data_IF_818159970439
#
_entry.id   IF_818159970439
#
_cell.length_a   1.000
_cell.length_b   1.000
_cell.length_c   1.000
_cell.angle_alpha   90.00
_cell.angle_beta   90.00
_cell.angle_gamma   90.00
#
_symmetry.space_group_name_H-M   'P 1'
#
loop_
_entity.id
_entity.type
_entity.pdbx_description
1 polymer ?
#
# COMPACT_ATOMS: atom_id res chain seq x y z
N UNK A 1 29.02 7.44 23.00
CA UNK A 1 27.35 7.42 23.28
C UNK A 1 27.23 6.97 22.09
N UNK A 2 26.31 5.62 22.08
CA UNK A 2 25.50 4.98 20.82
C UNK A 2 24.09 5.23 21.24
N UNK A 3 23.49 5.78 20.43
CA UNK A 3 22.15 6.10 20.18
C UNK A 3 21.50 4.56 20.16
N UNK A 4 21.12 3.78 20.73
CA UNK A 4 19.98 2.87 20.47
C UNK A 4 19.16 3.24 19.61
N UNK A 5 18.95 2.59 18.47
CA UNK A 5 18.00 2.92 17.33
C UNK A 5 16.49 2.33 18.09
N UNK A 6 15.72 3.11 18.43
CA UNK A 6 14.23 2.34 18.66
C UNK A 6 14.16 1.64 17.84
N UNK A 7 13.46 0.61 17.62
CA UNK A 7 12.59 -0.38 17.24
C UNK A 7 11.46 0.24 17.23
N UNK A 8 10.80 0.42 15.97
CA UNK A 8 9.58 1.03 16.23
C UNK A 8 8.85 -0.28 15.97
N UNK A 9 8.02 0.20 17.42
CA UNK A 9 6.84 -0.84 17.75
C UNK A 9 5.93 -1.02 16.56
N UNK A 10 5.49 -2.03 15.63
CA UNK A 10 4.77 -2.76 14.48
C UNK A 10 3.44 -1.77 14.68
N UNK A 11 3.43 -0.95 14.12
CA UNK A 11 1.51 -0.09 13.83
C UNK A 11 0.70 -1.00 14.95
N UNK A 12 -0.32 -0.41 15.30
CA UNK A 12 -1.19 -1.63 15.60
C UNK A 12 -2.27 -2.23 14.63
N UNK A 13 -2.19 -3.07 14.39
CA UNK A 13 -3.49 -3.31 12.76
C UNK A 13 -4.31 -2.81 13.48
N UNK A 14 -4.66 -2.20 12.26
CA UNK A 14 -6.49 -1.75 11.72
C UNK A 14 -7.27 -3.02 12.12
N UNK A 15 -6.71 -3.98 12.51
CA UNK A 15 -7.92 -5.10 12.32
C UNK A 15 -7.92 -5.39 13.77
N UNK A 16 -9.79 -5.04 13.68
CA UNK A 16 -10.43 -5.64 14.90
C UNK A 16 -10.88 -7.21 14.91
N UNK A 17 -10.15 -7.69 15.81
CA UNK A 17 -10.65 -9.19 16.35
C UNK A 17 -12.00 -9.62 15.81
N UNK A 18 -13.09 -8.85 16.20
CA UNK A 18 -14.29 -9.20 15.56
C UNK A 18 -14.34 -9.11 14.46
N UNK A 19 -13.93 -8.27 13.49
CA UNK A 19 -13.90 -8.43 11.80
C UNK A 19 -13.26 -9.86 11.02
N UNK A 20 -12.56 -10.06 12.17
CA UNK A 20 -11.82 -11.47 11.31
C UNK A 20 -12.52 -12.22 11.55
N UNK A 21 -13.79 -12.84 12.90
CA UNK A 21 -14.50 -13.72 13.19
C UNK A 21 -15.46 -13.62 11.92
N UNK A 22 -16.01 -12.05 11.40
CA UNK A 22 -16.72 -11.92 10.54
C UNK A 22 -16.64 -12.71 9.45
N UNK A 23 -14.87 -12.24 8.95
CA UNK A 23 -14.66 -12.71 7.38
C UNK A 23 -14.46 -14.19 7.78
N UNK A 24 -14.53 -14.84 8.55
CA UNK A 24 -14.03 -16.03 8.34
C UNK A 24 -15.68 -17.13 8.65
N UNK A 25 -17.15 -16.25 8.83
CA UNK A 25 -18.27 -16.79 8.66
C UNK A 25 -18.34 -17.78 7.08
N UNK A 26 -17.26 -17.23 5.87
CA UNK A 26 -17.56 -17.98 4.85
C UNK A 26 -17.95 -18.79 4.31
N UNK A 27 -18.70 -19.04 3.67
CA UNK A 27 -19.39 -20.47 3.04
C UNK A 27 -19.89 -19.88 1.84
N UNK A 28 -20.54 -20.80 1.17
CA UNK A 28 -21.81 -20.31 0.03
C UNK A 28 -23.10 -19.90 0.62
N UNK A 29 -23.02 -18.72 0.79
CA UNK A 29 -24.25 -18.23 1.36
C UNK A 29 -24.67 -17.57 0.04
N UNK A 30 -25.95 -18.57 -0.58
CA UNK A 30 -26.80 -17.84 -1.61
C UNK A 30 -27.96 -17.65 -0.51
N UNK A 31 -28.62 -16.37 -0.71
CA UNK A 31 -29.88 -15.70 -0.05
C UNK A 31 -29.89 -16.85 1.28
N UNK A 32 -28.91 -16.85 1.74
CA UNK A 32 -29.40 -17.80 3.55
C UNK A 32 -28.62 -16.55 4.86
N UNK A 33 -29.45 -16.89 5.99
CA UNK A 33 -28.66 -16.49 7.03
C UNK A 33 -27.68 -16.67 7.35
N UNK A 34 -26.25 -15.58 7.57
CA UNK A 34 -25.29 -16.46 8.28
C UNK A 34 -25.43 -16.88 9.55
N UNK A 35 -24.79 -18.21 10.00
CA UNK A 35 -25.16 -18.60 11.43
C UNK A 35 -24.46 -17.76 12.20
N UNK A 36 -24.88 -17.10 13.49
CA UNK A 36 -24.61 -16.32 14.27
C UNK A 36 -23.64 -16.63 15.34
N UNK A 37 -23.14 -17.80 15.45
CA UNK A 37 -21.86 -18.38 16.13
C UNK A 37 -20.34 -17.47 15.39
N UNK A 38 -20.61 -16.91 14.16
CA UNK A 38 -19.11 -16.29 13.92
C UNK A 38 -19.56 -15.09 13.88
N UNK A 39 -21.00 -14.59 13.86
CA UNK A 39 -21.31 -13.12 14.05
C UNK A 39 -21.75 -12.78 15.23
N UNK A 40 -21.77 -13.30 16.15
CA UNK A 40 -22.31 -13.44 17.51
C UNK A 40 -21.60 -11.49 18.08
N UNK A 41 -20.90 -11.22 17.35
CA UNK A 41 -20.29 -9.96 17.90
C UNK A 41 -20.75 -8.81 17.39
N UNK A 42 -21.66 -8.90 16.75
CA UNK A 42 -22.25 -7.70 15.42
C UNK A 42 -23.84 -8.07 15.97
N UNK A 43 -24.15 -8.82 17.70
CA UNK A 43 -25.45 -8.71 17.63
C UNK A 43 -26.42 -7.64 17.30
N UNK A 44 -27.68 -7.68 17.25
CA UNK A 44 -28.60 -8.97 17.22
C UNK A 44 -28.35 -10.08 16.26
N UNK A 45 -27.17 -10.03 16.05
CA UNK A 45 -26.73 -11.14 14.88
C UNK A 45 -26.77 -12.14 14.00
N UNK A 46 -27.20 -11.61 12.37
CA UNK A 46 -26.85 -12.46 11.49
C UNK A 46 -26.74 -11.49 10.00
N UNK A 47 -26.47 -12.22 9.12
CA UNK A 47 -25.88 -11.22 7.78
C UNK A 47 -26.77 -12.44 6.96
N UNK A 48 -27.34 -11.81 5.88
CA UNK A 48 -27.45 -12.65 4.91
C UNK A 48 -26.51 -12.25 3.05
N UNK A 49 -26.60 -12.67 2.39
CA UNK A 49 -26.11 -12.39 1.01
C UNK A 49 -25.40 -13.60 0.48
N UNK A 50 -24.14 -13.28 -0.11
CA UNK A 50 -22.80 -14.03 -1.09
C UNK A 50 -22.19 -13.67 -1.80
N UNK A 51 -21.98 -14.61 -2.86
CA UNK A 51 -21.08 -14.07 -3.80
C UNK A 51 -22.46 -13.52 -4.95
N UNK A 52 -22.20 -11.99 -5.85
CA UNK A 52 -22.84 -11.63 -6.61
C UNK A 52 -21.53 -11.19 -7.81
N UNK A 53 -22.07 -11.43 -9.22
CA UNK A 53 -21.80 -11.35 -10.09
C UNK A 53 -21.50 -9.95 -11.04
N UNK A 54 -20.54 -9.36 -11.52
CA UNK A 54 -20.83 -7.99 -11.69
C UNK A 54 -20.60 -8.04 -13.27
N UNK A 55 -20.89 -7.02 -13.74
CA UNK A 55 -21.41 -7.38 -15.36
C UNK A 55 -20.13 -7.30 -16.06
N UNK A 56 -18.50 -6.98 -15.15
CA UNK A 56 -17.48 -7.53 -16.15
C UNK A 56 -17.34 -8.66 -16.01
N UNK A 57 -17.86 -9.53 -15.07
CA UNK A 57 -17.84 -11.06 -14.78
C UNK A 57 -17.21 -11.28 -13.74
N UNK A 58 -16.47 -10.15 -12.68
CA UNK A 58 -15.84 -10.49 -11.30
C UNK A 58 -16.69 -11.37 -10.53
N UNK A 59 -16.75 -12.05 -9.59
CA UNK A 59 -17.48 -12.33 -8.07
C UNK A 59 -17.07 -11.60 -7.17
N UNK A 60 -18.11 -10.97 -6.20
CA UNK A 60 -17.72 -9.90 -5.22
C UNK A 60 -18.55 -10.56 -4.59
N UNK A 61 -18.27 -10.65 -2.94
CA UNK A 61 -18.91 -11.50 -1.89
C UNK A 61 -19.42 -9.99 -1.11
N UNK A 62 -20.75 -9.79 -0.94
CA UNK A 62 -21.19 -8.75 -0.06
C UNK A 62 -22.93 -9.88 1.13
N UNK A 63 -22.57 -9.28 2.23
CA UNK A 63 -23.33 -9.87 3.29
C UNK A 63 -24.24 -8.22 3.94
N UNK A 64 -24.76 -8.54 4.09
CA UNK A 64 -26.12 -7.62 4.88
C UNK A 64 -26.57 -8.07 5.92
N UNK A 65 -26.19 -7.30 6.97
CA UNK A 65 -26.73 -7.58 8.57
C UNK A 65 -28.36 -7.75 8.46
N UNK A 66 -28.92 -8.72 9.28
CA UNK A 66 -30.68 -8.70 9.40
C UNK A 66 -31.05 -7.19 9.79
N UNK A 67 -30.39 -6.34 10.04
CA UNK A 67 -31.02 -5.13 10.53
C UNK A 67 -31.80 -4.45 9.54
N UNK A 68 -31.55 -5.03 7.82
CA UNK A 68 -31.64 -4.36 6.85
C UNK A 68 -32.58 -5.53 6.16
N UNK A 69 -33.91 -5.57 5.38
CA UNK A 69 -34.45 -6.05 4.98
C UNK A 69 -34.04 -7.26 4.12
N UNK A 70 -34.07 -8.54 3.72
CA UNK A 70 -33.55 -9.23 3.24
C UNK A 70 -33.99 -8.67 1.68
N UNK A 71 -33.06 -8.58 0.92
CA UNK A 71 -33.25 -8.10 -0.80
C UNK A 71 -32.17 -8.44 -1.55
N UNK A 72 -31.77 -9.01 -2.39
CA UNK A 72 -30.92 -9.59 -3.06
C UNK A 72 -30.35 -8.04 -4.09
N UNK A 73 -31.61 -7.70 -4.72
CA UNK A 73 -30.48 -6.30 -5.25
C UNK A 73 -30.04 -5.50 -4.50
N UNK A 74 -29.72 -5.67 -2.97
CA UNK A 74 -28.51 -5.01 -1.96
C UNK A 74 -27.19 -5.56 -2.60
N UNK A 75 -27.04 -6.38 -2.50
CA UNK A 75 -25.98 -6.93 -2.12
C UNK A 75 -25.31 -7.16 -4.08
N UNK A 76 -26.02 -7.27 -5.05
CA UNK A 76 -25.59 -6.84 -6.41
C UNK A 76 -25.36 -5.62 -6.68
N UNK A 77 -25.86 -4.22 -6.39
CA UNK A 77 -26.04 -2.82 -6.34
C UNK A 77 -24.52 -2.64 -5.68
N UNK A 78 -24.18 -3.45 -4.59
CA UNK A 78 -22.87 -2.97 -3.70
C UNK A 78 -21.75 -3.75 -4.75
N UNK A 79 -21.93 -4.54 -5.33
CA UNK A 79 -21.35 -5.28 -5.91
C UNK A 79 -20.60 -5.14 -7.45
N UNK A 80 -21.95 -4.20 -8.15
CA UNK A 80 -21.73 -3.64 -9.32
C UNK A 80 -20.95 -2.01 -9.09
N UNK A 81 -21.36 -1.79 -7.97
CA UNK A 81 -20.75 -0.08 -7.77
C UNK A 81 -19.36 -0.69 -7.37
N UNK A 82 -18.73 -1.46 -6.46
CA UNK A 82 -17.40 -2.26 -6.53
C UNK A 82 -16.92 -2.04 -7.67
N UNK A 83 -17.06 -3.11 -8.72
CA UNK A 83 -16.80 -3.23 -9.88
C UNK A 83 -16.89 -1.93 -11.14
N UNK A 84 -17.75 -0.69 -10.51
CA UNK A 84 -17.66 0.37 -11.11
C UNK A 84 -16.24 1.42 -11.03
N UNK A 85 -15.78 0.87 -10.16
CA UNK A 85 -14.49 1.93 -9.60
C UNK A 85 -12.89 1.22 -10.40
N UNK A 86 -12.20 2.02 -10.28
CA UNK A 86 -10.76 1.53 -10.81
C UNK A 86 -10.30 0.43 -10.14
N UNK A 87 -10.10 -0.80 -10.53
CA UNK A 87 -9.79 -1.78 -9.66
C UNK A 87 -9.15 -2.91 -10.51
N UNK A 88 -8.12 -3.40 -9.50
CA UNK A 88 -7.55 -5.00 -10.31
C UNK A 88 -8.04 -6.22 -9.93
N UNK A 89 -7.38 -7.23 -10.13
CA UNK A 89 -7.75 -8.82 -9.72
C UNK A 89 -8.07 -8.64 -7.87
N UNK A 90 -7.53 -8.01 -7.36
CA UNK A 90 -8.41 -8.07 -5.84
C UNK A 90 -10.16 -7.97 -5.75
N UNK A 91 -10.35 -7.08 -6.70
CA UNK A 91 -12.11 -6.60 -6.52
C UNK A 91 -12.55 -8.62 -5.85
N UNK A 92 -11.73 -9.73 -6.56
CA UNK A 92 -12.83 -10.47 -6.29
C UNK A 92 -12.19 -11.29 -5.29
N UNK A 93 -11.34 -10.62 -4.04
CA UNK A 93 -11.27 -11.30 -2.83
C UNK A 93 -11.57 -10.69 -1.44
N UNK A 94 -12.65 -9.42 -1.82
CA UNK A 94 -12.98 -8.68 -0.98
C UNK A 94 -14.42 -9.63 -0.11
N UNK A 95 -14.22 -9.59 0.63
CA UNK A 95 -15.81 -9.36 1.30
C UNK A 95 -16.63 -8.37 1.82
N UNK A 96 -17.42 -7.78 1.83
CA UNK A 96 -18.13 -6.57 2.00
C UNK A 96 -19.19 -6.63 3.21
N UNK A 97 -19.57 -6.23 4.44
CA UNK A 97 -20.09 -6.23 5.49
C UNK A 97 -21.17 -5.42 5.38
N UNK A 98 -22.14 -5.19 4.96
CA UNK A 98 -23.18 -4.09 5.21
C UNK A 98 -23.92 -3.96 6.54
N UNK A 99 -24.01 -2.87 7.30
CA UNK A 99 -24.71 -3.20 8.98
C UNK A 99 -24.67 -1.12 9.01
N UNK A 100 -25.93 -1.29 9.44
CA UNK A 100 -26.44 -0.05 10.54
C UNK A 100 -25.25 0.72 10.93
N UNK A 101 -24.79 2.47 11.32
CA UNK A 101 -23.71 3.24 11.91
C UNK A 101 -23.89 2.15 13.05
N UNK A 102 -24.48 2.11 13.72
CA UNK A 102 -24.43 1.57 15.01
C UNK A 102 -23.50 0.20 15.31
N UNK A 103 -23.79 -0.45 14.43
CA UNK A 103 -23.62 -2.06 14.35
C UNK A 103 -21.95 -1.46 13.78
N UNK A 104 -21.50 -0.72 12.94
CA UNK A 104 -20.21 -0.49 12.49
C UNK A 104 -19.31 0.33 13.86
N UNK A 105 -20.06 1.53 14.38
CA UNK A 105 -19.35 2.08 15.27
C UNK A 105 -18.96 0.79 16.47
N UNK A 106 -19.81 -0.41 16.80
CA UNK A 106 -19.55 -1.22 17.64
C UNK A 106 -18.08 -2.26 17.84
N UNK A 107 -18.44 -2.36 16.26
CA UNK A 107 -17.77 -3.51 15.93
C UNK A 107 -15.94 -2.71 15.76
N UNK A 108 -15.95 -1.16 14.82
CA UNK A 108 -14.81 -0.47 14.41
C UNK A 108 -14.01 0.64 15.32
N UNK A 109 -15.08 0.65 16.27
CA UNK A 109 -15.00 2.20 17.35
C UNK A 109 -15.75 2.49 17.17
N UNK A 110 -16.04 3.55 18.30
CA UNK A 110 -16.83 4.27 18.80
C UNK A 110 -17.35 5.54 17.60
N UNK A 111 -15.88 6.13 17.13
CA UNK A 111 -15.69 7.08 16.29
C UNK A 111 -15.91 6.70 14.50
N UNK A 112 -15.88 5.72 14.70
CA UNK A 112 -15.50 4.90 13.30
C UNK A 112 -17.21 4.56 12.28
N UNK A 113 -16.80 5.57 11.01
CA UNK A 113 -18.26 4.98 10.28
C UNK A 113 -17.90 3.89 9.52
N UNK A 114 -16.54 3.33 9.27
CA UNK A 114 -16.66 2.22 8.84
C UNK A 114 -15.08 1.07 8.84
N UNK A 115 -14.56 0.17 8.59
CA UNK A 115 -13.32 0.09 8.79
C UNK A 115 -12.82 -1.18 7.64
N UNK A 116 -11.41 -1.26 7.67
CA UNK A 116 -10.98 -2.48 6.77
C UNK A 116 -9.94 -3.26 7.48
N UNK A 117 -10.47 -4.82 6.93
CA UNK A 117 -9.03 -5.65 8.02
C UNK A 117 -8.87 -6.32 6.81
N UNK A 118 -6.88 -5.79 6.64
CA UNK A 118 -6.44 -6.60 5.73
C UNK A 118 -5.96 -8.44 5.86
N UNK A 119 -5.83 -8.48 6.73
CA UNK A 119 -5.80 -9.86 7.15
C UNK A 119 -6.80 -10.92 6.46
N UNK A 120 -8.06 -10.35 6.82
CA UNK A 120 -9.45 -11.42 6.44
C UNK A 120 -9.87 -10.68 4.99
N UNK A 121 -9.31 -9.32 3.89
CA UNK A 121 -9.87 -8.85 2.95
C UNK A 121 -11.39 -8.69 3.65
N UNK A 122 -11.43 -7.96 4.58
CA UNK A 122 -13.15 -7.59 4.87
C UNK A 122 -13.35 -6.06 5.03
N UNK A 123 -14.50 -5.53 4.27
CA UNK A 123 -14.48 -4.43 4.85
C UNK A 123 -16.04 -4.42 5.61
N UNK A 124 -16.38 -3.61 6.61
CA UNK A 124 -17.37 -3.37 7.30
C UNK A 124 -17.66 -1.95 7.12
N UNK A 125 -18.97 -1.72 6.90
CA UNK A 125 -19.71 -0.63 6.25
C UNK A 125 -21.15 0.04 6.16
N UNK A 126 -21.84 0.92 6.23
CA UNK A 126 -22.98 1.29 6.12
C UNK A 126 -23.38 1.13 4.88
N UNK A 127 -24.56 0.13 4.75
CA UNK A 127 -25.35 0.23 3.40
C UNK A 127 -25.96 1.11 2.85
N UNK A 128 -26.41 2.66 3.52
CA UNK A 128 -26.75 3.55 3.78
C UNK A 128 -26.29 4.80 3.85
N UNK A 129 -26.75 6.07 3.57
CA UNK A 129 -25.64 7.25 3.92
C UNK A 129 -25.68 7.26 5.26
N UNK A 130 -24.73 7.57 5.95
CA UNK A 130 -24.38 7.55 7.63
C UNK A 130 -24.81 8.89 7.76
N UNK A 131 -25.15 9.29 9.21
CA UNK A 131 -25.05 10.56 9.53
C UNK A 131 -23.74 11.45 9.27
N UNK A 132 -23.24 12.44 8.98
CA UNK A 132 -22.60 13.34 8.91
C UNK A 132 -21.95 14.23 7.50
N UNK A 133 -23.07 13.47 6.78
CA UNK A 133 -22.71 13.89 5.41
C UNK A 133 -21.73 13.11 4.16
N UNK A 134 -21.29 12.59 4.81
CA UNK A 134 -20.56 11.65 3.74
C UNK A 134 -21.82 10.64 3.20
N UNK A 135 -21.85 9.78 1.87
CA UNK A 135 -22.25 8.58 1.27
C UNK A 135 -21.59 7.28 1.88
N UNK A 136 -22.64 6.70 1.85
CA UNK A 136 -22.04 5.49 1.77
C UNK A 136 -21.14 4.79 0.51
N UNK A 137 -20.87 5.23 -0.39
CA UNK A 137 -20.28 5.31 -1.49
C UNK A 137 -18.84 5.62 -1.97
N UNK A 138 -18.90 6.32 -0.85
CA UNK A 138 -17.37 7.84 -0.19
C UNK A 138 -17.37 6.87 0.90
N UNK A 139 -17.61 6.36 1.16
CA UNK A 139 -17.10 5.57 2.86
C UNK A 139 -16.57 4.34 2.04
N UNK A 140 -17.39 3.32 1.57
CA UNK A 140 -16.67 2.03 0.90
C UNK A 140 -15.85 2.20 0.07
N UNK A 141 -15.52 3.14 -0.96
CA UNK A 141 -14.48 3.85 -2.00
C UNK A 141 -13.40 4.39 -0.74
N UNK A 142 -13.28 4.53 0.34
CA UNK A 142 -12.37 4.60 1.33
C UNK A 142 -11.92 3.12 1.26
N UNK A 143 -12.92 2.61 2.08
CA UNK A 143 -12.06 1.68 2.76
C UNK A 143 -11.79 0.30 1.54
N UNK A 144 -12.14 0.18 0.73
CA UNK A 144 -11.72 -0.39 -0.72
C UNK A 144 -10.14 0.21 -1.28
N UNK A 145 -9.99 1.46 -1.39
CA UNK A 145 -8.99 2.02 -0.95
C UNK A 145 -7.59 1.24 -0.10
N UNK A 146 -8.37 1.13 1.18
CA UNK A 146 -6.92 0.05 1.74
C UNK A 146 -7.02 -1.23 1.51
N UNK A 147 -8.23 -1.76 0.57
CA UNK A 147 -7.72 -3.27 0.71
C UNK A 147 -7.31 -3.22 -1.11
N UNK A 148 -7.31 -2.16 -2.07
CA UNK A 148 -6.41 -1.76 -2.92
C UNK A 148 -4.78 -1.80 -2.68
N UNK A 149 -4.25 -0.96 -1.49
CA UNK A 149 -3.12 -0.87 -0.81
C UNK A 149 -2.58 -2.29 -0.07
N UNK A 150 -3.77 -3.26 0.76
CA UNK A 150 -3.33 -4.25 0.71
C UNK A 150 -2.81 -5.57 -0.12
N UNK A 151 -3.20 -5.12 -1.62
CA UNK A 151 -2.87 -6.19 -2.29
C UNK A 151 -2.00 -5.54 -3.69
N UNK A 152 -0.96 -4.51 -2.47
CA UNK A 152 -0.04 -3.77 -3.65
C UNK A 152 1.49 -4.18 -2.54
N UNK A 153 2.62 -4.16 -3.71
CA UNK A 153 3.60 -3.93 -2.93
C UNK A 153 4.34 -2.70 -2.91
N UNK A 154 5.01 -1.91 -2.12
CA UNK A 154 5.76 -1.28 -1.46
C UNK A 154 7.48 -1.28 -0.81
N UNK A 155 7.46 -2.16 -1.52
CA UNK A 155 9.17 -2.80 -0.34
C UNK A 155 10.41 -1.35 -0.58
N UNK A 156 10.89 -1.76 0.64
CA UNK A 156 10.58 -2.23 1.63
C UNK A 156 9.14 -2.08 2.78
N UNK A 157 8.81 -1.70 2.56
CA UNK A 157 7.51 -0.75 3.64
C UNK A 157 6.24 -1.71 3.33
N UNK A 158 5.12 -1.59 4.16
CA UNK A 158 3.72 -2.09 3.48
C UNK A 158 3.30 -1.02 3.31
N UNK A 159 2.54 -1.84 1.82
CA UNK A 159 1.53 -0.29 1.30
C UNK A 159 0.34 -0.08 1.78
N UNK A 160 -0.11 -0.49 2.70
CA UNK A 160 -1.33 -0.57 3.54
C UNK A 160 -0.85 0.78 4.66
N UNK A 161 0.46 1.04 5.07
CA UNK A 161 1.17 2.20 5.36
C UNK A 161 1.29 2.95 5.12
N UNK A 162 2.27 2.80 4.16
CA UNK A 162 2.73 4.28 3.22
C UNK A 162 2.27 4.39 1.90
N UNK A 163 1.08 3.73 1.93
CA UNK A 163 0.69 3.95 0.06
C UNK A 163 1.14 2.55 -0.74
N UNK A 164 0.46 2.44 -1.85
CA UNK A 164 1.10 1.95 -2.61
C UNK A 164 2.63 2.63 -3.81
N UNK A 165 3.27 2.04 -4.32
CA UNK A 165 4.36 2.11 -4.96
C UNK A 165 5.03 3.50 -5.44
N UNK A 166 3.86 3.68 -6.89
CA UNK A 166 4.15 5.32 -7.31
C UNK A 166 3.28 6.65 -6.91
N UNK A 167 2.33 5.95 -6.28
CA UNK A 167 1.54 6.89 -5.08
C UNK A 167 2.47 7.56 -4.00
N UNK A 168 2.92 6.60 -3.49
CA UNK A 168 3.79 6.60 -1.92
C UNK A 168 5.03 7.66 -2.69
N UNK A 169 5.64 7.12 -3.69
CA UNK A 169 7.19 8.00 -4.56
C UNK A 169 6.87 9.65 -4.76
N UNK A 170 5.37 9.64 -5.15
CA UNK A 170 5.34 10.87 -6.07
C UNK A 170 5.10 12.03 -4.79
N UNK A 171 4.19 11.36 -3.90
CA UNK A 171 3.90 12.27 -2.87
C UNK A 171 5.11 12.17 -1.63
N UNK A 172 6.25 11.84 -2.01
CA UNK A 172 7.76 11.62 -0.87
C UNK A 172 7.16 10.91 0.45
N UNK A 173 6.42 9.87 0.34
CA UNK A 173 5.98 9.28 1.99
C UNK A 173 7.28 9.27 2.83
N UNK A 174 7.77 7.98 1.85
CA UNK A 174 9.35 8.05 2.51
C UNK A 174 10.39 9.48 3.26
N UNK A 175 10.27 10.01 2.21
CA UNK A 175 11.04 11.38 2.91
C UNK A 175 10.73 12.18 4.08
N UNK A 176 8.94 12.68 3.68
CA UNK A 176 8.50 13.06 4.66
C UNK A 176 8.18 12.77 6.17
N UNK A 177 8.03 11.30 5.74
CA UNK A 177 7.99 10.47 7.51
C UNK A 177 9.13 10.42 8.04
N UNK A 178 10.56 10.58 7.31
CA UNK A 178 12.33 10.94 7.61
C UNK A 178 11.67 12.06 9.07
N UNK A 179 11.32 13.24 7.84
CA UNK A 179 11.30 14.25 8.41
C UNK A 179 10.20 14.40 9.78
N UNK A 180 9.71 13.57 9.93
CA UNK A 180 8.30 14.03 10.82
C UNK A 180 7.10 14.36 10.56
N UNK A 181 7.05 14.71 9.20
CA UNK A 181 5.68 15.15 8.74
C UNK A 181 4.75 14.24 8.20
N UNK A 182 5.39 12.64 7.87
CA UNK A 182 4.09 11.70 7.93
C UNK A 182 4.28 10.73 8.85
N UNK A 183 3.31 10.09 9.68
CA UNK A 183 2.74 9.05 10.17
C UNK A 183 2.54 8.28 9.90
N UNK A 184 3.50 7.02 9.05
CA UNK A 184 2.95 5.80 8.29
C UNK A 184 2.14 4.77 9.32
N UNK A 185 0.77 3.96 9.28
CA UNK A 185 0.11 3.43 9.67
C UNK A 185 0.07 3.94 11.30
N UNK A 186 -0.21 5.38 11.69
CA UNK A 186 -0.49 5.77 13.08
C UNK A 186 -1.71 5.51 13.00
N UNK A 187 -2.41 5.22 13.85
CA UNK A 187 -3.85 4.87 14.52
C UNK A 187 -4.26 5.75 15.45
N UNK A 188 -3.38 6.70 16.03
CA UNK A 188 -3.81 7.43 17.35
C UNK A 188 -4.26 8.80 17.10
N UNK A 189 -5.13 9.71 17.42
CA UNK A 189 -5.43 10.48 17.27
C UNK A 189 -4.63 11.75 16.85
N UNK A 190 -3.58 11.69 17.40
CA UNK A 190 -3.06 13.24 17.41
C UNK A 190 -2.27 12.81 15.70
N UNK A 191 -2.06 12.12 14.93
CA UNK A 191 -1.47 11.65 13.52
C UNK A 191 -1.90 11.18 13.06
N UNK A 192 -3.17 10.79 13.69
CA UNK A 192 -3.69 9.96 12.10
C UNK A 192 -4.06 10.84 11.28
N UNK A 193 -4.33 12.03 11.17
CA UNK A 193 -4.74 13.07 10.12
C UNK A 193 -3.46 13.21 8.97
N UNK A 194 -2.35 12.57 9.41
CA UNK A 194 -1.08 12.54 8.32
C UNK A 194 -0.28 10.96 8.38
N UNK A 195 -1.25 10.56 8.44
CA UNK A 195 -0.98 8.87 8.24
C UNK A 195 -1.18 8.80 6.86
N UNK A 196 -0.13 8.21 6.04
CA UNK A 196 -0.26 8.36 4.40
C UNK A 196 -1.26 7.01 4.10
N UNK A 197 -1.29 5.55 4.83
CA UNK A 197 -2.37 4.96 4.49
C UNK A 197 -3.91 5.55 4.26
N UNK A 198 -4.04 6.66 5.39
CA UNK A 198 -5.19 6.97 4.86
C UNK A 198 -5.49 8.00 3.94
N UNK A 199 -4.38 8.54 3.69
CA UNK A 199 -3.98 9.95 2.29
C UNK A 199 -4.14 8.63 1.28
N UNK A 200 -3.89 7.60 1.16
CA UNK A 200 -3.84 7.13 0.29
C UNK A 200 -5.50 6.32 0.17
N UNK A 201 -6.17 5.92 0.56
CA UNK A 201 -7.60 5.74 0.53
C UNK A 201 -8.22 6.70 0.49
N UNK A 202 -8.19 8.01 0.81
CA UNK A 202 -8.97 9.32 0.49
C UNK A 202 -8.36 9.12 -0.98
N UNK A 203 -7.49 9.62 -1.83
CA UNK A 203 -6.77 9.62 -2.87
C UNK A 203 -7.39 8.84 -3.76
N UNK A 204 -7.58 7.37 -3.37
CA UNK A 204 -8.57 6.71 -4.29
C UNK A 204 -10.42 6.85 -4.33
N UNK A 205 -10.00 7.56 -3.25
CA UNK A 205 -11.67 7.59 -3.60
C UNK A 205 -11.75 9.29 -4.12
N UNK A 206 -11.09 10.19 -4.47
CA UNK A 206 -11.25 11.24 -5.01
C UNK A 206 -10.74 10.82 -6.43
N UNK A 207 -9.69 9.69 -6.72
CA UNK A 207 -9.50 8.85 -8.42
C UNK A 207 -11.08 8.75 -8.57
N UNK A 208 -11.88 8.21 -8.13
CA UNK A 208 -12.96 7.34 -8.20
C UNK A 208 -14.13 8.33 -8.30
N UNK A 209 -14.14 9.15 -7.83
CA UNK A 209 -15.10 10.38 -7.78
C UNK A 209 -14.79 11.06 -8.92
N UNK A 210 -13.78 11.61 -9.54
CA UNK A 210 -13.59 11.93 -10.93
C UNK A 210 -13.70 11.44 -11.74
N UNK A 211 -13.48 10.19 -11.83
CA UNK A 211 -13.40 9.24 -12.76
C UNK A 211 -15.04 8.82 -13.15
N UNK A 212 -15.63 8.90 -12.22
CA UNK A 212 -17.28 8.84 -12.44
C UNK A 212 -18.19 9.79 -12.82
N UNK A 213 -17.30 10.90 -12.49
CA UNK A 213 -17.95 12.48 -13.00
C UNK A 213 -19.01 13.03 -11.79
N UNK A 214 -18.78 12.32 -10.36
CA UNK A 214 -19.46 12.54 -9.39
C UNK A 214 -18.81 14.23 -8.53
N UNK A 215 -19.36 14.78 -7.84
CA UNK A 215 -19.15 15.79 -6.90
C UNK A 215 -18.00 14.86 -6.02
N UNK A 216 -16.87 16.05 -6.16
CA UNK A 216 -15.95 15.24 -4.74
C UNK A 216 -16.47 15.61 -3.35
N UNK A 217 -16.73 13.99 -2.47
CA UNK A 217 -17.06 14.07 -0.98
C UNK A 217 -16.03 15.60 -0.41
N UNK A 218 -16.56 15.66 0.78
CA UNK A 218 -15.48 16.58 1.48
C UNK A 218 -14.03 16.08 1.92
N UNK A 219 -13.03 16.35 1.75
CA UNK A 219 -11.78 16.00 2.32
C UNK A 219 -11.63 16.69 3.80
N UNK A 220 -11.68 15.44 4.50
CA UNK A 220 -12.03 15.76 5.93
C UNK A 220 -11.49 14.96 6.93
N UNK A 221 -11.11 13.37 6.36
CA UNK A 221 -10.44 12.46 7.39
C UNK A 221 -8.81 12.36 7.62
N UNK A 222 -8.40 13.23 6.40
CA UNK A 222 -6.90 13.73 6.65
C UNK A 222 -6.14 14.85 6.18
N UNK A 223 -5.25 15.47 6.83
CA UNK A 223 -4.81 16.72 6.44
C UNK A 223 -4.63 16.74 5.28
N UNK A 224 -4.60 18.24 4.59
CA UNK A 224 -4.89 18.70 3.77
C UNK A 224 -3.03 18.61 2.85
N UNK A 225 -2.44 18.36 3.42
CA UNK A 225 -0.96 18.14 3.08
C UNK A 225 -0.47 16.64 2.19
N UNK A 226 -1.90 15.46 2.51
CA UNK A 226 -2.04 14.40 1.74
C UNK A 226 -2.92 14.63 0.70
N UNK A 227 -3.88 15.86 0.19
CA UNK A 227 -4.76 16.41 -0.97
C UNK A 227 -4.01 15.69 -2.06
N UNK A 228 -4.47 14.82 -3.36
CA UNK A 228 -3.48 14.82 -4.57
C UNK A 228 -3.66 15.91 -5.37
N UNK A 229 -2.68 15.60 -6.12
CA UNK A 229 -2.83 16.98 -7.16
C UNK A 229 -2.73 15.86 -8.51
N UNK A 230 -2.34 16.30 -9.78
CA UNK A 230 -2.06 15.58 -11.17
C UNK A 230 -1.39 14.57 -10.97
N UNK A 231 -0.61 14.56 -10.77
CA UNK A 231 1.09 13.49 -10.62
C UNK A 231 0.35 12.41 -9.51
N UNK A 232 0.03 12.26 -8.01
CA UNK A 232 -0.42 12.07 -7.64
C UNK A 232 -1.86 10.99 -7.96
N UNK A 233 -2.65 11.87 -8.51
CA UNK A 233 -3.60 11.03 -9.53
C UNK A 233 -3.61 9.83 -10.03
N UNK A 234 -2.62 10.29 -11.21
CA UNK A 234 -1.98 9.81 -12.42
C UNK A 234 -0.77 8.21 -11.61
N UNK A 235 0.01 8.46 -10.82
CA UNK A 235 0.31 7.40 -10.18
C UNK A 235 -0.40 6.72 -9.67
N UNK A 236 -1.36 6.94 -8.77
CA UNK A 236 -2.51 6.38 -8.26
C UNK A 236 -3.22 5.49 -8.85
N UNK A 237 -3.93 5.92 -9.92
CA UNK A 237 -4.41 5.04 -11.24
C UNK A 237 -3.62 4.04 -11.53
N UNK A 238 -2.00 4.37 -11.95
CA UNK A 238 -0.87 3.37 -12.43
C UNK A 238 -0.90 2.01 -11.33
N UNK A 239 -0.94 2.43 -9.74
CA UNK A 239 -0.83 1.49 -8.65
C UNK A 239 -1.97 0.65 -8.73
N UNK A 240 -2.65 1.11 -9.17
CA UNK A 240 -4.18 0.02 -9.23
C UNK A 240 -4.42 -0.79 -10.35
N UNK A 241 -4.19 -0.11 -11.85
CA UNK A 241 -4.12 -0.65 -12.95
C UNK A 241 -3.24 -1.60 -13.23
N UNK A 242 -1.88 -1.22 -12.76
CA UNK A 242 -0.43 -1.78 -13.33
C UNK A 242 0.73 -1.63 -12.12
N UNK A 243 0.54 -2.80 -11.09
CA UNK A 243 0.51 -3.28 -10.03
C UNK A 243 2.12 -3.03 -10.04
N UNK A 244 3.07 -2.17 -9.18
CA UNK A 244 4.72 -2.18 -9.25
C UNK A 244 5.24 -3.80 -8.88
N UNK A 245 6.04 -4.16 -9.50
CA UNK A 245 6.49 -5.02 -9.49
C UNK A 245 8.34 -4.46 -9.53
N UNK A 246 8.92 -5.54 -8.39
CA UNK A 246 10.36 -5.24 -8.11
C UNK A 246 11.07 -5.81 -9.33
N UNK A 247 11.93 -4.63 -10.20
CA UNK A 247 12.27 -4.86 -11.17
C UNK A 247 13.62 -5.91 -10.95
N UNK A 248 13.82 -6.47 -12.40
CA UNK A 248 15.06 -7.04 -12.29
C UNK A 248 16.41 -6.54 -12.28
N UNK A 249 17.50 -7.19 -11.56
CA UNK A 249 18.86 -6.25 -11.52
C UNK A 249 19.20 -6.27 -12.71
N UNK A 250 19.92 -5.19 -13.33
CA UNK A 250 20.37 -4.98 -14.48
C UNK A 250 21.81 -5.41 -14.35
N UNK A 251 22.50 -5.88 -15.40
CA UNK A 251 24.04 -6.09 -15.47
C UNK A 251 25.07 -5.38 -16.27
N UNK A 252 25.14 -4.56 -15.77
CA UNK A 252 26.73 -4.05 -16.42
C UNK A 252 27.79 -4.70 -16.30
N UNK A 253 29.10 -4.29 -17.07
CA UNK A 253 30.40 -4.68 -17.02
C UNK A 253 31.39 -3.56 -17.26
N UNK A 254 32.28 -3.63 -16.82
CA UNK A 254 33.36 -2.50 -16.31
C UNK A 254 34.59 -2.70 -16.39
N UNK A 255 35.36 -2.07 -16.99
CA UNK A 255 36.60 -2.37 -16.99
C UNK A 255 37.70 -1.13 -16.07
N UNK A 256 38.69 -1.81 -15.40
CA UNK A 256 39.27 -1.06 -14.38
C UNK A 256 40.99 -1.67 -15.48
N UNK A 257 41.39 -0.16 -15.77
CA UNK A 257 43.12 -0.27 -16.16
C UNK A 257 44.14 0.13 -15.14
N UNK A 258 45.39 0.37 -15.15
CA UNK A 258 46.56 0.88 -14.33
C UNK A 258 45.91 2.01 -14.43
N UNK A 259 45.70 2.97 -15.72
CA UNK A 259 45.17 4.66 -15.96
C UNK A 259 44.09 4.57 -15.19
N UNK A 260 42.86 4.35 -15.99
CA UNK A 260 41.84 3.84 -15.17
C UNK A 260 40.82 3.64 -14.20
N UNK A 261 41.93 3.84 -13.01
CA UNK A 261 41.81 3.10 -11.50
C UNK A 261 39.68 3.38 -11.00
N UNK A 262 38.85 4.09 -11.63
CA UNK A 262 37.39 4.14 -11.07
C UNK A 262 36.69 4.58 -11.92
N UNK A 263 35.41 3.55 -11.90
CA UNK A 263 33.88 3.63 -13.29
C UNK A 263 33.33 3.90 -11.86
N UNK A 264 32.48 5.11 -12.67
CA UNK A 264 31.10 5.82 -12.11
C UNK A 264 29.81 5.50 -12.96
N UNK A 265 28.49 5.13 -12.57
CA UNK A 265 27.52 4.79 -13.00
C UNK A 265 26.60 5.81 -12.45
N UNK A 266 25.70 6.64 -13.03
CA UNK A 266 24.32 6.91 -12.68
C UNK A 266 23.44 6.56 -12.80
N UNK A 267 22.65 6.09 -11.67
CA UNK A 267 21.53 4.65 -11.90
C UNK A 267 20.26 5.97 -11.42
N UNK A 268 19.01 5.90 -12.27
CA UNK A 268 17.88 6.77 -11.82
C UNK A 268 17.20 5.78 -10.60
N UNK A 269 16.47 6.55 -9.86
CA UNK A 269 16.13 6.19 -9.09
C UNK A 269 14.58 6.65 -8.68
N UNK A 270 13.77 6.80 -9.74
CA UNK A 270 12.26 7.30 -10.04
C UNK A 270 11.52 7.19 -8.75
N UNK A 271 12.00 5.89 -8.16
CA UNK A 271 10.83 5.14 -6.98
C UNK A 271 11.33 5.55 -5.81
N UNK A 272 11.02 5.53 -4.93
CA UNK A 272 11.34 5.16 -3.06
C UNK A 272 11.60 3.77 -3.26
N UNK A 273 12.57 3.23 -2.36
CA UNK A 273 12.85 1.32 -1.81
C UNK A 273 13.88 1.34 -1.89
N UNK A 274 14.01 -0.23 -1.86
CA UNK A 274 15.28 -1.06 -1.91
C UNK A 274 16.25 -0.44 -2.95
N UNK A 275 17.55 -0.11 -3.39
CA UNK A 275 18.63 -0.16 -4.06
C UNK A 275 19.49 -1.27 -3.57
N UNK A 276 19.49 -2.30 -4.55
CA UNK A 276 20.07 -3.29 -4.02
C UNK A 276 21.62 -3.52 -5.41
N UNK A 277 22.77 -3.22 -4.89
CA UNK A 277 23.84 -3.81 -6.13
C UNK A 277 24.69 -4.85 -5.68
N UNK A 278 25.10 -5.20 -6.88
CA UNK A 278 25.89 -6.68 -6.31
C UNK A 278 27.67 -6.31 -7.31
N UNK A 279 28.32 -6.17 -7.10
CA UNK A 279 29.57 -6.36 -7.50
C UNK A 279 30.47 -7.59 -7.70
N UNK A 280 31.18 -8.40 -8.77
CA UNK A 280 31.64 -9.43 -8.58
C UNK A 280 32.87 -8.77 -9.17
N UNK A 281 34.29 -9.04 -8.35
CA UNK A 281 35.77 -8.55 -9.14
C UNK A 281 36.16 -9.85 -9.79
N UNK A 282 37.19 -9.26 -10.78
CA UNK A 282 37.70 -10.10 -11.22
C UNK A 282 38.85 -11.14 -10.51
N UNK A 283 39.45 -12.18 -10.88
CA UNK A 283 40.25 -12.87 -9.78
C UNK A 283 41.84 -12.21 -9.66
N UNK A 284 42.04 -12.60 -8.34
CA UNK A 284 42.83 -11.80 -8.46
C UNK A 284 42.90 -9.88 -7.79
N UNK A 285 41.71 -9.61 -7.61
CA UNK A 285 41.56 -8.25 -7.47
C UNK A 285 41.24 -8.31 -6.29
N UNK A 286 40.93 -6.82 -5.92
CA UNK A 286 40.35 -6.15 -4.82
C UNK A 286 39.53 -4.93 -5.07
N UNK A 287 38.28 -4.91 -5.05
CA UNK A 287 37.66 -3.76 -5.47
C UNK A 287 36.69 -2.84 -4.14
N UNK A 288 36.55 -1.68 -4.46
CA UNK A 288 35.82 -0.90 -3.43
C UNK A 288 34.68 -0.83 -4.32
N UNK A 289 33.32 -0.83 -3.71
CA UNK A 289 32.20 -0.59 -4.21
C UNK A 289 31.72 0.84 -3.13
N UNK A 290 31.51 1.67 -3.58
CA UNK A 290 30.55 3.29 -3.28
C UNK A 290 29.31 3.54 -3.63
N UNK A 291 28.06 3.47 -3.49
CA UNK A 291 26.91 3.90 -3.72
C UNK A 291 26.68 5.62 -2.97
N UNK A 292 26.93 6.60 -3.22
CA UNK A 292 26.25 7.99 -3.36
C UNK A 292 25.04 8.59 -3.88
N UNK A 293 23.82 9.14 -2.99
CA UNK A 293 23.17 10.11 -3.09
C UNK A 293 23.79 11.42 -3.23
N UNK A 294 23.72 12.42 -4.44
CA UNK A 294 24.53 13.63 -4.41
C UNK A 294 26.26 13.52 -3.54
N UNK A 295 26.21 14.23 -2.54
CA UNK A 295 27.87 14.12 -1.90
C UNK A 295 27.28 12.65 -0.71
N UNK A 296 26.48 12.30 -0.37
CA UNK A 296 26.44 11.31 0.98
C UNK A 296 26.69 10.08 0.45
N UNK A 297 27.26 9.25 1.49
CA UNK A 297 28.16 8.25 0.62
C UNK A 297 27.36 6.90 1.83
N UNK A 298 26.13 6.34 0.39
CA UNK A 298 25.12 5.59 1.27
C UNK A 298 25.52 4.37 1.79
N UNK A 299 27.04 4.07 1.32
CA UNK A 299 27.52 2.36 0.54
C UNK A 299 29.05 2.78 0.50
N UNK A 300 29.44 1.53 1.30
CA UNK A 300 30.66 1.54 1.27
C UNK A 300 31.25 0.33 1.62
N UNK A 301 31.98 -0.71 0.83
CA UNK A 301 32.40 -1.53 0.60
C UNK A 301 34.07 -2.06 0.00
N UNK A 302 34.57 -3.25 0.61
CA UNK A 302 35.58 -3.49 0.05
C UNK A 302 35.99 -4.31 -0.08
N UNK A 303 36.34 -5.40 -1.32
CA UNK A 303 36.22 -7.39 -1.43
C UNK A 303 37.67 -7.52 -2.90
N UNK A 304 37.47 -8.95 -2.22
CA UNK A 304 38.12 -9.53 -3.55
C UNK A 304 37.04 -10.76 -3.77
N UNK A 305 35.90 -11.13 -2.98
CA UNK A 305 34.95 -11.47 -3.48
C UNK A 305 33.81 -10.93 -3.95
N UNK A 306 32.64 -11.84 -3.97
CA UNK A 306 31.21 -10.63 -4.99
C UNK A 306 31.05 -9.60 -3.20
N UNK A 307 30.67 -8.65 -3.79
CA UNK A 307 30.19 -7.79 -2.27
C UNK A 307 28.78 -7.46 -3.26
N UNK A 308 27.96 -7.92 -2.22
CA UNK A 308 26.43 -7.24 -2.19
C UNK A 308 25.91 -6.42 -1.19
N UNK A 309 25.24 -5.49 -1.68
CA UNK A 309 24.65 -4.95 -0.53
C UNK A 309 23.67 -4.27 -0.90
N UNK A 310 22.99 -3.47 -0.53
CA UNK A 310 21.69 -2.72 -0.40
C UNK A 310 21.86 -1.54 0.68
N UNK A 311 21.04 -0.27 0.36
CA UNK A 311 20.32 0.47 0.85
C UNK A 311 19.09 1.30 -0.06
N UNK A 312 18.03 2.04 1.56
CA UNK A 312 17.26 2.64 0.98
C UNK A 312 17.19 3.92 0.35
N UNK A 313 16.97 3.85 -0.86
CA UNK A 313 16.48 5.44 -1.62
C UNK A 313 15.27 6.23 -1.14
N UNK A 314 14.93 7.41 -1.02
CA UNK A 314 13.79 8.01 -0.30
C UNK A 314 14.03 9.48 -1.12
N UNK A 315 13.47 9.75 -1.99
CA UNK A 315 13.32 11.13 -2.21
C UNK A 315 14.54 11.42 -3.36
N UNK A 316 15.42 10.56 -3.35
CA UNK A 316 16.32 10.76 -4.21
C UNK A 316 15.86 10.08 -5.37
N UNK A 317 16.94 10.87 -6.73
CA UNK A 317 15.88 10.91 -8.14
C UNK A 317 16.81 10.04 -8.86
N UNK A 318 18.27 9.97 -8.69
CA UNK A 318 19.38 9.21 -9.13
C UNK A 318 20.43 9.24 -8.11
N UNK A 319 21.31 7.84 -8.22
CA UNK A 319 22.15 7.62 -7.07
C UNK A 319 23.64 7.12 -8.35
N UNK A 320 24.51 7.42 -7.98
CA UNK A 320 25.85 7.68 -8.09
C UNK A 320 26.84 5.85 -7.34
N UNK A 321 27.06 5.00 -8.72
CA UNK A 321 27.91 3.78 -7.98
C UNK A 321 29.09 4.22 -8.62
N UNK A 322 30.25 3.97 -7.57
CA UNK A 322 31.74 4.17 -8.35
C UNK A 322 32.00 2.79 -7.85
N UNK A 323 32.80 2.09 -8.65
CA UNK A 323 33.33 0.93 -9.05
C UNK A 323 34.97 1.18 -9.04
N UNK A 324 36.62 1.30 -7.92
CA UNK A 324 37.58 1.17 -8.20
C UNK A 324 38.43 0.47 -7.70
N UNK A 325 39.91 0.83 -8.26
CA UNK A 325 40.36 -0.36 -7.55
C UNK A 325 41.38 -0.29 -6.46
N UNK A 326 41.45 -1.57 -5.73
CA UNK A 326 42.00 -1.49 -5.07
C UNK A 326 43.53 -1.59 -4.82
N UNK A 327 43.49 -2.88 -4.97
CA UNK A 327 44.39 -3.79 -5.89
C UNK A 327 44.17 -4.40 -7.21
N UNK A 328 45.31 -4.18 -7.97
CA UNK A 328 44.80 -5.37 -9.08
C UNK A 328 44.01 -4.12 -10.25
N UNK A 329 43.78 -5.29 -11.40
CA UNK A 329 43.11 -4.61 -12.29
C UNK A 329 42.04 -5.57 -13.11
N UNK A 330 41.01 -4.83 -14.13
CA UNK A 330 40.76 -6.10 -15.08
C UNK A 330 39.06 -5.73 -15.09
N UNK A 331 38.26 -6.78 -15.96
CA UNK A 331 36.86 -6.48 -15.86
C UNK A 331 35.71 -7.14 -14.98
N UNK A 332 35.02 -5.95 -14.31
CA UNK A 332 33.82 -6.73 -13.10
C UNK A 332 32.87 -6.69 -13.82
N UNK A 333 31.83 -6.94 -13.01
CA UNK A 333 30.39 -7.17 -13.59
C UNK A 333 29.64 -6.71 -12.00
N UNK A 334 29.01 -5.98 -12.90
CA UNK A 334 28.14 -5.16 -11.59
C UNK A 334 27.01 -5.35 -12.00
N UNK A 335 26.08 -5.55 -11.09
CA UNK A 335 24.30 -5.66 -11.55
C UNK A 335 23.72 -4.99 -10.20
N UNK A 336 22.55 -4.29 -10.59
CA UNK A 336 21.58 -2.88 -9.65
C UNK A 336 20.29 -3.23 -10.13
N UNK A 337 19.69 -3.85 -9.21
CA UNK A 337 18.18 -3.61 -8.82
C UNK A 337 17.74 -1.99 -8.26
N UNK A 338 16.97 -1.21 -8.92
CA UNK A 338 16.46 0.02 -8.44
C UNK A 338 15.28 -0.65 -7.98
N UNK A 339 14.52 0.16 -7.15
CA UNK A 339 13.17 0.78 -6.87
C UNK A 339 11.94 0.67 -7.99
#
# INVERSE_FOLDING_TARGET
MAAAAAESKPAPRLESPRLAEIARADGPISDALVSPRVLGLLAPGTYWGGAYRTPSGESVTVYASNAYPVDPALGQRWADFLASLVHGPELSSIHVFLAPESQVSRVCGSDAVACYSSAESALLAPGQDPSGGLSAEAVITHEYGHHVAANRSNAPWAAIAYGPKRWASAIQVCARARRGELAPGAEDPVRYDVNPGEGWAETYRVLNERKRGVAESPWGVVSNVLYPDAAALTAAEQDVTSPWQQPAASPRTGTLTRSTRTRTYTIPTQLDGTLAVTLRPPAGTRLALDVYASSTRLVHAVGARTLSRSTTVCGQRSVRIRVSAVRGTGTFRLAVASP
#
